data_IF_732654719554
#
_entry.id   IF_732654719554
#
_cell.length_a   1.000
_cell.length_b   1.000
_cell.length_c   1.000
_cell.angle_alpha   90.00
_cell.angle_beta   90.00
_cell.angle_gamma   90.00
#
_symmetry.space_group_name_H-M   'P 1'
#
loop_
_entity.id
_entity.type
_entity.pdbx_description
1 polymer ?
#
# COMPACT_ATOMS: atom_id res chain seq x y z
N UNK A 1 -7.67 -29.18 48.04
CA UNK A 1 -6.53 -29.40 47.76
C UNK A 1 -6.28 -27.90 46.86
N UNK A 2 -6.43 -27.17 46.64
CA UNK A 2 -5.94 -26.22 45.50
C UNK A 2 -5.96 -25.34 46.52
N UNK A 3 -6.90 -25.16 47.73
CA UNK A 3 -6.52 -23.86 48.61
C UNK A 3 -4.92 -24.23 49.12
N UNK A 4 -4.33 -25.56 49.56
CA UNK A 4 -3.32 -25.97 50.32
C UNK A 4 -2.25 -25.15 49.23
N UNK A 5 -2.69 -25.59 48.07
CA UNK A 5 -1.62 -25.13 46.94
C UNK A 5 -1.29 -23.92 46.89
N UNK A 6 -2.24 -23.06 46.74
CA UNK A 6 -2.16 -21.41 46.91
C UNK A 6 -1.48 -20.89 48.19
N UNK A 7 -1.83 -21.56 49.19
CA UNK A 7 -1.44 -20.92 50.37
C UNK A 7 0.55 -21.10 50.47
N UNK A 8 0.95 -22.40 49.97
CA UNK A 8 1.90 -22.44 50.13
C UNK A 8 2.77 -21.74 49.03
N UNK A 9 2.32 -21.26 47.68
CA UNK A 9 2.58 -20.40 47.22
C UNK A 9 3.01 -19.16 47.87
N UNK A 10 1.79 -18.33 48.56
CA UNK A 10 1.80 -17.47 49.03
C UNK A 10 2.84 -17.15 50.07
N UNK A 11 3.11 -18.46 51.30
CA UNK A 11 4.59 -18.48 52.25
C UNK A 11 5.57 -18.52 51.41
N UNK A 12 5.75 -19.16 50.27
CA UNK A 12 6.93 -19.30 49.30
C UNK A 12 7.52 -18.04 49.03
N UNK A 13 6.54 -16.64 48.39
CA UNK A 13 6.57 -15.50 47.97
C UNK A 13 7.07 -14.55 49.15
N UNK A 14 6.12 -15.25 50.49
CA UNK A 14 6.60 -14.04 51.84
C UNK A 14 8.00 -14.65 52.81
N UNK A 15 8.75 -15.73 51.98
CA UNK A 15 9.64 -16.31 52.51
C UNK A 15 10.99 -15.56 51.15
N UNK A 16 10.90 -15.55 50.12
CA UNK A 16 11.33 -14.75 49.16
C UNK A 16 12.41 -13.63 49.31
N UNK A 17 10.80 -12.80 50.01
CA UNK A 17 11.17 -11.23 50.42
C UNK A 17 11.84 -11.16 51.79
N UNK A 18 11.78 -11.71 52.96
CA UNK A 18 12.34 -11.75 53.73
C UNK A 18 13.83 -12.44 53.90
N UNK A 19 14.14 -13.47 52.99
CA UNK A 19 15.33 -13.97 53.06
C UNK A 19 16.63 -12.51 52.06
N UNK A 20 15.80 -11.56 51.78
CA UNK A 20 16.64 -10.92 51.04
C UNK A 20 17.38 -11.33 49.28
N UNK A 21 17.41 -11.81 48.76
CA UNK A 21 17.29 -12.65 47.89
C UNK A 21 16.61 -11.59 46.79
N UNK A 22 15.90 -10.18 47.15
CA UNK A 22 15.56 -9.07 46.60
C UNK A 22 16.54 -8.18 45.98
N UNK A 23 17.58 -8.39 46.34
CA UNK A 23 18.37 -7.29 46.63
C UNK A 23 19.30 -7.53 44.51
N UNK A 24 19.81 -8.40 44.18
CA UNK A 24 20.82 -8.46 43.06
C UNK A 24 19.95 -8.84 41.55
N UNK A 25 18.92 -9.80 41.65
CA UNK A 25 18.57 -10.14 39.97
C UNK A 25 16.58 -10.16 39.85
N UNK A 26 16.09 -9.23 39.76
CA UNK A 26 14.66 -9.33 39.06
C UNK A 26 13.90 -7.58 38.69
N UNK A 27 14.76 -6.44 38.92
CA UNK A 27 14.32 -5.51 37.80
C UNK A 27 13.47 -6.05 36.67
N UNK A 28 12.60 -6.96 36.62
CA UNK A 28 11.49 -6.73 35.37
C UNK A 28 11.18 -5.45 35.04
N UNK A 29 11.82 -4.84 34.19
CA UNK A 29 11.32 -3.10 33.68
C UNK A 29 9.83 -3.39 33.61
N UNK A 30 9.65 -2.83 34.16
CA UNK A 30 7.55 -2.46 34.51
C UNK A 30 7.31 -2.57 32.72
N UNK A 31 6.50 -3.34 32.53
CA UNK A 31 5.94 -3.69 31.29
C UNK A 31 5.86 -2.35 30.43
N UNK A 32 6.47 -1.74 29.77
CA UNK A 32 6.21 -0.66 29.08
C UNK A 32 5.14 -0.31 28.00
N UNK A 33 3.97 -0.77 28.61
CA UNK A 33 3.07 -0.86 27.90
C UNK A 33 2.27 0.20 28.64
N UNK A 34 1.46 1.40 27.81
CA UNK A 34 1.04 3.13 28.30
C UNK A 34 2.16 3.66 29.00
N UNK A 35 3.35 4.16 27.78
CA UNK A 35 4.02 5.01 27.32
C UNK A 35 3.93 5.47 25.87
N UNK A 36 2.69 5.69 25.40
CA UNK A 36 2.29 6.12 24.41
C UNK A 36 3.13 7.27 24.00
N UNK A 37 4.11 7.82 23.26
CA UNK A 37 4.06 9.63 22.93
C UNK A 37 2.99 9.76 22.49
N UNK A 38 1.67 9.84 22.67
CA UNK A 38 0.69 11.17 22.30
C UNK A 38 1.19 12.75 21.93
N UNK A 39 1.23 12.87 20.92
CA UNK A 39 1.59 14.28 20.37
C UNK A 39 2.71 14.93 20.44
N UNK A 40 3.65 14.02 19.29
CA UNK A 40 4.61 15.07 18.34
C UNK A 40 4.59 14.31 17.17
N UNK A 41 4.21 13.38 17.12
CA UNK A 41 4.02 12.35 15.73
C UNK A 41 3.01 13.12 14.23
N UNK A 42 1.94 13.70 14.73
CA UNK A 42 1.38 14.22 13.68
C UNK A 42 2.14 15.60 12.41
N UNK A 43 3.56 15.71 13.09
CA UNK A 43 3.93 16.39 11.97
C UNK A 43 4.86 15.97 11.12
N UNK A 44 5.07 14.88 11.64
CA UNK A 44 6.00 14.06 11.04
C UNK A 44 5.80 13.06 9.30
N UNK A 45 6.53 13.08 8.52
CA UNK A 45 6.59 12.03 7.33
C UNK A 45 5.36 10.75 7.76
N UNK A 46 5.65 9.93 8.64
CA UNK A 46 4.64 8.82 8.73
C UNK A 46 3.18 9.93 9.31
N UNK A 47 3.17 11.00 10.30
CA UNK A 47 1.59 11.38 10.30
C UNK A 47 1.41 11.71 9.23
N UNK A 48 2.02 12.49 8.15
CA UNK A 48 1.37 12.98 6.61
C UNK A 48 0.95 11.52 5.93
N UNK A 49 1.80 10.49 5.64
CA UNK A 49 1.38 9.21 5.51
C UNK A 49 0.30 9.00 5.96
N UNK A 50 -0.35 8.79 7.01
CA UNK A 50 -1.47 7.79 7.65
C UNK A 50 -2.63 8.99 7.30
N UNK A 51 -2.39 10.15 6.78
CA UNK A 51 -3.65 11.14 6.75
C UNK A 51 -3.67 10.96 4.94
N UNK A 52 -2.51 11.11 4.12
CA UNK A 52 -2.85 11.29 2.67
C UNK A 52 -3.03 10.09 2.17
N UNK A 53 -2.75 9.15 2.30
CA UNK A 53 -2.79 7.59 1.83
C UNK A 53 -3.85 7.07 2.62
N UNK A 54 -4.61 7.06 1.62
CA UNK A 54 -6.14 6.33 1.57
C UNK A 54 -6.89 5.27 1.06
N UNK A 55 -6.08 4.44 -0.02
CA UNK A 55 -6.67 3.56 -0.71
C UNK A 55 -5.92 2.11 -0.01
N UNK A 56 -7.12 1.85 0.35
CA UNK A 56 -6.64 0.16 1.16
C UNK A 56 -5.43 -0.49 0.63
N UNK A 57 -5.33 -0.51 -1.03
CA UNK A 57 -4.08 -1.78 -1.82
C UNK A 57 -3.00 -1.15 -1.21
N UNK A 58 -2.94 0.59 -1.20
CA UNK A 58 -1.77 0.76 -1.43
C UNK A 58 -1.34 0.95 0.20
N UNK A 59 -1.97 1.04 1.10
CA UNK A 59 -1.79 1.18 2.34
C UNK A 59 -1.08 0.10 3.05
N UNK A 60 -2.07 -0.90 2.95
CA UNK A 60 -1.87 -2.27 3.36
C UNK A 60 -0.44 -3.14 2.79
N UNK A 61 -0.20 -2.73 1.94
CA UNK A 61 1.28 -3.44 1.80
C UNK A 61 2.39 -1.87 1.96
N UNK A 62 2.48 -0.80 1.85
CA UNK A 62 3.34 0.32 2.14
C UNK A 62 3.71 0.63 3.45
N UNK A 63 2.75 0.48 4.50
CA UNK A 63 2.54 1.57 5.87
C UNK A 63 3.61 0.89 6.41
N UNK A 64 3.63 -0.31 7.02
CA UNK A 64 4.53 -0.57 7.75
C UNK A 64 5.76 -0.71 7.83
N UNK A 65 5.93 -0.37 6.11
CA UNK A 65 7.57 -0.50 5.72
C UNK A 65 8.09 1.09 5.47
N UNK A 66 6.74 1.81 5.16
CA UNK A 66 7.28 3.27 5.50
C UNK A 66 7.30 3.81 6.91
N UNK A 67 6.79 3.11 7.87
CA UNK A 67 7.18 3.67 8.91
C UNK A 67 7.99 2.85 9.92
N UNK A 68 8.88 2.13 9.13
CA UNK A 68 10.04 1.28 9.45
C UNK A 68 11.38 2.02 8.96
N UNK A 69 10.76 2.44 7.72
CA UNK A 69 12.23 3.46 7.23
C UNK A 69 12.65 2.75 6.17
N UNK A 70 11.94 1.66 5.66
CA UNK A 70 12.07 0.65 4.57
C UNK A 70 11.53 1.85 3.25
N UNK A 71 11.68 2.86 2.67
CA UNK A 71 11.46 3.71 1.58
C UNK A 71 11.34 3.20 0.20
N UNK A 72 13.05 2.69 0.25
CA UNK A 72 12.49 1.85 -1.41
C UNK A 72 11.20 1.21 -1.42
N UNK A 73 11.42 -0.41 -0.79
CA UNK A 73 10.28 -1.26 -0.32
C UNK A 73 9.13 -0.54 -0.57
N UNK A 74 8.98 0.38 0.44
CA UNK A 74 7.01 0.93 0.19
C UNK A 74 6.65 1.59 -0.90
N UNK A 75 7.77 1.84 -2.03
CA UNK A 75 7.42 2.49 -3.12
C UNK A 75 7.08 1.45 -3.96
N UNK A 76 8.18 0.17 -4.04
CA UNK A 76 8.03 -1.18 -4.50
C UNK A 76 7.11 -1.81 -4.88
N UNK A 77 6.25 -1.62 -3.58
CA UNK A 77 5.50 -2.64 -3.13
C UNK A 77 3.93 -1.59 -3.76
N UNK A 78 3.78 -0.27 -3.35
CA UNK A 78 3.05 0.53 -3.70
C UNK A 78 2.49 0.47 -5.41
N UNK A 79 4.04 0.69 -5.91
CA UNK A 79 3.71 0.03 -7.64
C UNK A 79 3.42 -1.04 -7.79
N UNK A 80 3.73 -2.19 -7.45
CA UNK A 80 3.30 -3.89 -7.41
C UNK A 80 2.00 -3.51 -7.37
N UNK A 81 1.50 -3.15 -6.09
CA UNK A 81 -0.14 -2.90 -5.44
C UNK A 81 -1.14 -2.26 -7.26
N UNK A 82 -0.19 -1.03 -7.89
CA UNK A 82 -0.62 -0.75 -9.19
C UNK A 82 -0.96 -1.87 -10.18
N UNK A 83 0.13 -2.65 -10.20
CA UNK A 83 0.33 -2.99 -11.26
C UNK A 83 -0.83 -4.30 -11.44
N UNK A 84 -0.57 -5.02 -9.97
CA UNK A 84 -1.45 -6.19 -10.02
C UNK A 84 -2.91 -5.60 -10.30
N UNK A 85 -3.55 -4.78 -9.88
CA UNK A 85 -4.80 -3.92 -9.85
C UNK A 85 -5.33 -4.08 -11.30
N UNK A 86 -3.77 -3.27 -12.15
CA UNK A 86 -4.60 -3.08 -13.54
C UNK A 86 -4.71 -4.58 -14.29
N UNK A 87 -3.64 -5.65 -14.15
CA UNK A 87 -3.60 -6.73 -14.70
C UNK A 87 -4.67 -7.69 -14.25
N UNK A 88 -5.40 -7.15 -13.11
CA UNK A 88 -6.51 -8.31 -12.85
C UNK A 88 -7.57 -7.41 -13.25
N UNK A 89 -7.79 -6.08 -13.50
CA UNK A 89 -9.24 -5.76 -14.08
C UNK A 89 -9.29 -5.70 -15.45
N UNK A 90 -8.33 -5.56 -16.61
CA UNK A 90 -8.15 -5.76 -17.61
C UNK A 90 -7.95 -7.27 -18.18
N UNK A 91 -7.78 -8.25 -16.96
CA UNK A 91 -7.28 -9.75 -17.53
C UNK A 91 -6.18 -9.94 -18.26
N UNK A 92 -5.58 -9.10 -18.39
CA UNK A 92 -3.99 -9.33 -19.04
C UNK A 92 -3.61 -10.27 -18.07
N UNK A 93 -3.43 -11.20 -18.16
CA UNK A 93 -2.76 -12.19 -17.44
C UNK A 93 -1.44 -12.49 -18.14
N UNK A 94 0.19 -12.15 -17.45
CA UNK A 94 1.44 -13.37 -18.38
C UNK A 94 2.11 -11.96 -18.69
N UNK A 95 1.62 -10.46 -18.86
CA UNK A 95 2.51 -9.23 -19.29
C UNK A 95 2.14 -8.44 -18.04
N UNK A 96 3.74 -8.06 -17.98
CA UNK A 96 4.04 -6.94 -16.73
C UNK A 96 4.69 -5.81 -17.08
N UNK A 97 4.79 -5.02 -15.83
CA UNK A 97 5.60 -3.47 -16.28
C UNK A 97 4.85 -2.16 -17.24
N UNK A 98 5.81 -1.87 -18.15
CA UNK A 98 5.60 -0.92 -19.12
C UNK A 98 4.97 -1.60 -20.01
N UNK A 99 5.23 -3.09 -20.85
CA UNK A 99 4.40 -3.79 -21.66
C UNK A 99 3.22 -3.72 -21.27
N UNK A 100 2.62 -4.17 -20.06
CA UNK A 100 1.17 -4.33 -19.69
C UNK A 100 0.53 -3.29 -19.46
N UNK A 101 1.04 -1.68 -19.29
CA UNK A 101 0.77 -0.76 -19.50
C UNK A 101 0.66 -0.05 -20.22
N UNK A 102 1.78 -0.56 -21.35
CA UNK A 102 0.91 -0.25 -23.15
C UNK A 102 0.10 -0.69 -23.72
N UNK A 103 -0.39 -1.97 -23.40
CA UNK A 103 -1.45 -2.94 -24.01
C UNK A 103 -2.55 -2.43 -23.21
N UNK A 104 -2.61 -2.34 -21.76
CA UNK A 104 -3.92 -2.02 -21.24
C UNK A 104 -4.24 -0.32 -21.81
N UNK A 105 -3.73 0.32 -21.51
CA UNK A 105 -3.99 1.21 -21.85
C UNK A 105 -3.93 2.70 -23.34
N UNK A 106 -3.30 1.35 -24.12
CA UNK A 106 -3.62 1.64 -25.65
C UNK A 106 -4.44 3.32 -26.41
N UNK A 107 -3.88 3.38 -27.17
CA UNK A 107 -4.76 4.45 -27.72
C UNK A 107 -5.44 4.20 -28.82
N UNK A 108 -5.28 2.81 -29.40
CA UNK A 108 -5.95 2.48 -30.80
C UNK A 108 -6.69 1.35 -29.83
N UNK A 109 -6.36 0.38 -29.49
CA UNK A 109 -7.31 -0.71 -29.12
C UNK A 109 -7.23 -0.84 -26.77
N UNK A 110 -7.66 0.27 -26.08
CA UNK A 110 -7.26 -0.22 -24.33
C UNK A 110 -8.48 -1.11 -24.17
N UNK A 111 -7.92 -1.61 -23.47
CA UNK A 111 -8.43 -3.15 -22.55
C UNK A 111 -9.75 -1.80 -21.40
N UNK A 112 -9.01 -0.45 -21.09
CA UNK A 112 -9.19 0.18 -19.85
C UNK A 112 -9.40 1.49 -20.41
N UNK A 113 -10.77 1.88 -20.06
CA UNK A 113 -10.35 3.76 -20.74
C UNK A 113 -11.38 4.43 -19.31
N UNK A 114 -11.26 6.00 -19.74
CA UNK A 114 -12.21 6.69 -19.02
C UNK A 114 -13.01 7.46 -19.79
N UNK A 115 -13.11 7.35 -20.94
CA UNK A 115 -14.24 8.20 -21.96
C UNK A 115 -14.31 7.45 -22.86
N UNK A 116 -15.07 8.17 -24.00
CA UNK A 116 -15.57 7.30 -25.11
C UNK A 116 -14.76 7.74 -26.35
N UNK A 117 -13.49 8.86 -25.74
CA UNK A 117 -11.82 8.86 -27.08
C UNK A 117 -13.00 9.70 -28.28
N UNK A 118 -13.67 10.39 -28.17
CA UNK A 118 -14.59 10.68 -29.69
C UNK A 118 -13.71 12.26 -29.30
N UNK A 119 -13.52 13.33 -28.33
CA UNK A 119 -13.03 14.30 -28.38
C UNK A 119 -11.29 14.28 -28.34
N UNK A 120 -10.70 15.68 -28.91
CA UNK A 120 -9.27 15.46 -28.84
C UNK A 120 -8.80 15.61 -27.28
N UNK A 121 -9.78 16.17 -26.53
CA UNK A 121 -9.13 16.34 -25.18
C UNK A 121 -9.20 14.72 -24.33
N UNK A 122 -10.52 13.69 -24.98
CA UNK A 122 -10.31 12.84 -24.25
C UNK A 122 -9.04 11.43 -24.76
N UNK A 123 -9.12 12.10 -26.07
CA UNK A 123 -7.79 11.42 -26.90
C UNK A 123 -6.37 11.52 -25.35
N UNK A 124 -6.04 13.00 -25.44
CA UNK A 124 -5.02 13.13 -25.21
C UNK A 124 -4.86 12.78 -23.46
N UNK A 125 -5.79 12.55 -23.14
CA UNK A 125 -6.29 12.06 -21.46
C UNK A 125 -5.95 10.73 -21.54
N UNK A 126 -6.26 10.37 -22.73
CA UNK A 126 -6.02 8.35 -22.38
C UNK A 126 -4.19 8.40 -23.07
N UNK A 127 -4.21 9.26 -23.62
CA UNK A 127 -2.23 8.97 -24.70
C UNK A 127 -1.69 9.69 -22.97
N UNK A 128 -1.72 10.55 -22.39
CA UNK A 128 -1.22 11.29 -21.27
C UNK A 128 -1.30 10.32 -20.07
N UNK A 129 -2.05 9.78 -19.84
CA UNK A 129 -2.36 8.31 -18.41
C UNK A 129 -1.53 7.56 -18.93
N UNK A 130 -1.86 6.76 -20.50
CA UNK A 130 -1.04 5.76 -20.67
C UNK A 130 0.37 6.16 -20.39
N UNK A 131 0.88 6.72 -21.11
CA UNK A 131 2.41 7.80 -20.63
C UNK A 131 2.82 7.58 -19.32
N UNK A 132 1.73 8.07 -18.74
CA UNK A 132 2.01 8.04 -17.13
C UNK A 132 2.44 6.78 -16.24
N UNK A 133 1.14 5.80 -16.49
CA UNK A 133 1.37 4.81 -16.34
C UNK A 133 2.59 3.89 -16.77
N UNK A 134 3.08 3.41 -18.11
CA UNK A 134 4.33 3.25 -18.67
C UNK A 134 5.39 3.77 -17.86
N UNK A 135 5.58 5.25 -18.02
CA UNK A 135 6.86 6.01 -17.49
C UNK A 135 6.65 5.49 -15.65
N UNK A 136 6.30 5.46 -14.91
CA UNK A 136 6.27 5.04 -13.80
C UNK A 136 6.48 3.60 -14.02
N UNK A 137 6.22 2.79 -14.13
CA UNK A 137 6.86 1.30 -14.18
C UNK A 137 8.24 1.08 -14.43
N UNK A 138 8.51 2.26 -16.06
CA UNK A 138 9.92 2.11 -16.44
C UNK A 138 10.98 3.29 -15.47
N UNK A 139 10.71 4.05 -14.99
CA UNK A 139 10.91 5.08 -14.51
C UNK A 139 11.28 4.88 -12.99
N UNK A 140 10.20 4.20 -12.05
CA UNK A 140 10.32 4.60 -10.76
C UNK A 140 10.68 2.78 -10.17
N UNK A 141 9.65 2.35 -10.61
CA UNK A 141 9.14 0.56 -10.19
C UNK A 141 10.14 -0.10 -10.57
N UNK A 142 11.07 0.17 -11.62
CA UNK A 142 12.07 -0.68 -12.65
C UNK A 142 13.55 -0.58 -11.34
N UNK A 143 14.03 0.75 -11.24
CA UNK A 143 15.29 1.07 -10.58
C UNK A 143 15.16 0.43 -9.34
N UNK A 144 13.56 0.92 -8.55
CA UNK A 144 13.27 0.56 -7.03
C UNK A 144 13.69 -0.91 -6.70
N UNK A 145 13.33 -1.81 -7.82
CA UNK A 145 13.29 -3.44 -7.90
C UNK A 145 14.83 -3.89 -7.79
N UNK A 146 15.82 -3.02 -9.03
CA UNK A 146 16.92 -3.43 -9.22
C UNK A 146 18.15 -2.92 -8.23
N UNK A 147 17.77 -1.84 -7.84
CA UNK A 147 19.14 -0.91 -7.34
C UNK A 147 18.36 -1.15 -5.37
N UNK A 148 20.02 -0.75 -4.81
CA UNK A 148 19.52 -1.13 -3.16
C UNK A 148 19.43 -0.02 -2.45
N UNK A 149 18.52 1.02 -1.97
CA UNK A 149 18.50 2.10 -1.19
C UNK A 149 17.95 3.20 -2.15
N UNK A 150 17.81 3.19 -3.63
CA UNK A 150 17.73 3.51 -4.41
C UNK A 150 16.71 4.92 -3.90
N UNK A 151 15.99 5.11 -3.17
CA UNK A 151 15.07 6.18 -2.36
C UNK A 151 15.24 5.63 -0.64
N UNK A 152 15.96 6.78 -0.29
CA UNK A 152 16.09 6.95 1.02
C UNK A 152 15.48 8.22 1.85
N UNK A 153 14.89 9.17 1.16
CA UNK A 153 14.16 10.63 1.51
C UNK A 153 12.49 9.97 1.91
N UNK A 154 12.65 9.86 2.98
CA UNK A 154 10.55 10.00 3.35
C UNK A 154 9.76 10.52 2.88
N UNK A 155 10.32 12.04 2.30
CA UNK A 155 9.37 12.97 1.26
C UNK A 155 8.85 12.39 -0.03
N UNK A 156 10.33 12.27 -0.60
CA UNK A 156 10.42 11.47 -1.65
C UNK A 156 10.03 10.19 -2.07
N UNK A 157 9.62 9.33 -1.04
CA UNK A 157 9.24 8.18 -1.16
C UNK A 157 7.68 8.69 -0.86
N UNK A 158 6.92 9.01 0.27
CA UNK A 158 5.44 9.34 0.36
C UNK A 158 5.00 10.00 -1.02
N UNK A 159 5.54 11.20 -1.64
CA UNK A 159 5.28 11.62 -2.46
C UNK A 159 5.03 10.18 -3.76
N UNK A 160 6.02 9.66 -4.10
CA UNK A 160 6.17 8.31 -4.92
C UNK A 160 4.98 7.33 -4.41
N UNK A 161 4.84 7.17 -3.49
CA UNK A 161 3.18 6.54 -3.08
C UNK A 161 1.86 6.95 -3.05
N UNK A 162 2.08 8.58 -2.79
CA UNK A 162 1.39 9.11 -3.24
C UNK A 162 0.80 9.38 -4.84
N UNK A 163 1.71 9.06 -5.88
CA UNK A 163 1.43 9.28 -7.05
C UNK A 163 0.76 7.32 -7.67
N UNK A 164 1.62 6.58 -6.94
CA UNK A 164 0.82 5.02 -7.28
C UNK A 164 -0.66 5.09 -6.48
N UNK A 165 -0.65 5.98 -5.71
CA UNK A 165 -2.31 5.82 -5.07
C UNK A 165 -3.00 6.68 -6.11
N UNK A 166 -2.82 7.94 -6.69
CA UNK A 166 -3.22 8.34 -7.89
C UNK A 166 -3.70 7.82 -8.97
N UNK A 167 -2.72 7.03 -9.59
CA UNK A 167 -3.10 6.15 -10.40
C UNK A 167 -3.98 4.74 -10.37
N UNK A 168 -3.61 4.30 -8.54
CA UNK A 168 -4.71 3.27 -8.41
C UNK A 168 -5.88 3.81 -8.52
N UNK A 169 -6.38 5.34 -8.19
CA UNK A 169 -7.81 5.80 -7.93
C UNK A 169 -7.67 5.69 -9.81
N UNK A 170 -7.12 6.44 -10.47
CA UNK A 170 -7.67 6.57 -11.69
C UNK A 170 -7.88 5.04 -12.55
N UNK A 171 -7.26 4.17 -11.72
CA UNK A 171 -7.45 2.60 -13.13
C UNK A 171 -8.95 2.03 -12.17
N UNK A 172 -8.73 2.34 -11.07
CA UNK A 172 -10.10 1.89 -10.30
C UNK A 172 -11.52 2.56 -11.23
N UNK A 173 -11.38 3.94 -11.60
CA UNK A 173 -12.21 4.95 -12.40
C UNK A 173 -12.53 4.26 -13.89
N UNK A 174 -11.97 3.63 -14.78
CA UNK A 174 -11.72 2.86 -15.77
C UNK A 174 -12.83 2.48 -16.03
N UNK A 175 -13.34 2.27 -17.52
CA UNK A 175 -14.30 1.28 -17.71
C UNK A 175 -13.87 0.12 -18.32
N UNK A 176 -14.03 -0.89 -18.37
CA UNK A 176 -13.56 -2.10 -19.13
C UNK A 176 -14.30 -2.15 -20.43
N UNK A 177 -13.57 -2.65 -21.64
CA UNK A 177 -14.17 -3.06 -22.78
C UNK A 177 -15.29 -3.73 -23.04
N UNK A 178 -15.20 -4.91 -22.25
CA UNK A 178 -16.33 -5.94 -22.23
C UNK A 178 -17.27 -5.87 -21.24
N UNK A 179 -17.65 -4.46 -20.63
CA UNK A 179 -18.84 -3.71 -19.55
C UNK A 179 -19.71 -3.10 -20.59
N UNK A 180 -18.45 -2.86 -22.02
CA UNK A 180 -19.53 -1.20 -23.02
C UNK A 180 -20.06 -2.31 -23.74
N UNK A 181 -20.04 -3.59 -23.88
CA UNK A 181 -20.64 -4.70 -25.26
C UNK A 181 -22.23 -4.96 -24.35
N UNK A 182 -21.98 -5.09 -22.98
CA UNK A 182 -23.02 -5.58 -22.41
C UNK A 182 -24.57 -4.66 -22.63
N UNK A 183 -24.25 -3.18 -23.01
CA UNK A 183 -25.09 -2.30 -22.21
C UNK A 183 -25.51 -2.22 -23.98
N UNK A 184 -24.64 -1.98 -24.67
CA UNK A 184 -25.29 -1.98 -26.41
C UNK A 184 -26.40 -3.38 -26.64
N UNK A 185 -25.79 -4.39 -26.57
CA UNK A 185 -27.06 -5.82 -26.47
C UNK A 185 -28.13 -5.57 -26.24
N UNK A 186 -28.12 -5.25 -24.81
CA UNK A 186 -29.41 -4.65 -24.00
C UNK A 186 -30.63 -3.75 -24.69
N UNK A 187 -29.81 -3.02 -25.18
CA UNK A 187 -30.18 -1.69 -25.75
C UNK A 187 -31.04 -2.24 -27.25
N UNK A 188 -31.02 -3.20 -27.50
CA UNK A 188 -30.80 -4.27 -29.46
C UNK A 188 -31.90 -5.12 -28.91
N UNK A 189 -32.53 -5.84 -27.71
CA UNK A 189 -33.39 -6.79 -27.50
C UNK A 189 -34.63 -6.10 -27.12
N UNK A 190 -34.82 -5.03 -27.14
CA UNK A 190 -35.46 -4.15 -25.99
C UNK A 190 -36.74 -3.77 -27.11
N UNK A 191 -36.70 -3.17 -28.74
CA UNK A 191 -37.31 -3.28 -30.01
C UNK A 191 -37.48 -4.30 -30.65
#
# INVERSE_FOLDING_TARGET
MISQFLERIKQLQEHILEVGLAQTVLALPAPRMLALPRLSEDSGPVGIYIRAVTEFEIESVSRDLYASGHYSLAVQEAFKAVEKYVQQKSCALGVSGTQLMQQVFSTANPMLFWSERKTTSEQDEQKGYLQLYAGAMLGIRNPVTHEFKWIDDPLLSLELILFAQHLLRKAKMARTSNESEGLDRSTVAAT
#
